data_IF_883351411954
#
_entry.id   IF_883351411954
#
_cell.length_a   1.000
_cell.length_b   1.000
_cell.length_c   1.000
_cell.angle_alpha   90.00
_cell.angle_beta   90.00
_cell.angle_gamma   90.00
#
_symmetry.space_group_name_H-M   'P 1'
#
loop_
_entity.id
_entity.type
_entity.pdbx_description
1 polymer ?
#
# COMPACT_ATOMS: atom_id res chain seq x y z
N UNK A 1 23.28 5.33 6.23
CA UNK A 1 23.04 4.35 5.53
C UNK A 1 21.59 4.34 6.02
N UNK A 2 20.56 4.78 5.75
CA UNK A 2 19.56 5.12 6.74
C UNK A 2 18.45 3.35 6.44
N UNK A 3 18.72 2.71 7.53
CA UNK A 3 17.92 1.29 7.78
C UNK A 3 16.66 1.18 6.69
N UNK A 4 16.26 0.18 5.37
CA UNK A 4 14.93 -0.05 5.00
C UNK A 4 14.15 -0.40 6.10
N UNK A 5 14.40 -1.11 7.39
CA UNK A 5 13.64 -1.03 8.11
C UNK A 5 12.81 0.24 8.93
N UNK A 6 14.03 1.23 8.80
CA UNK A 6 13.37 2.78 9.06
C UNK A 6 12.79 3.17 8.82
N UNK A 7 12.83 2.80 7.18
CA UNK A 7 11.88 4.04 6.65
C UNK A 7 10.80 3.31 6.32
N UNK A 8 10.39 2.10 6.51
CA UNK A 8 9.07 1.11 6.63
C UNK A 8 8.15 1.34 7.51
N UNK A 9 8.94 1.70 8.68
CA UNK A 9 8.30 1.60 10.38
C UNK A 9 7.63 3.38 10.16
N UNK A 10 8.58 4.57 9.80
CA UNK A 10 8.01 5.35 9.56
C UNK A 10 6.84 5.94 8.49
N UNK A 11 6.92 4.97 7.21
CA UNK A 11 5.81 5.06 6.51
C UNK A 11 4.21 4.48 6.90
N UNK A 12 4.51 3.81 7.41
CA UNK A 12 3.27 3.04 8.53
C UNK A 12 2.66 3.53 9.90
N UNK A 13 3.66 4.44 10.15
CA UNK A 13 2.80 5.18 11.26
C UNK A 13 2.22 6.64 10.78
N UNK A 14 2.25 7.00 9.44
CA UNK A 14 1.86 8.36 8.59
C UNK A 14 0.51 7.93 8.99
N UNK A 15 -0.79 8.23 9.78
CA UNK A 15 -2.37 7.66 9.97
C UNK A 15 -2.61 7.39 8.75
N UNK A 16 -2.83 8.19 7.41
CA UNK A 16 -3.17 7.99 5.92
C UNK A 16 -2.94 6.81 5.47
N UNK A 17 -1.64 6.48 5.74
CA UNK A 17 -1.26 4.99 5.43
C UNK A 17 -1.48 3.98 6.61
N UNK A 18 -1.81 4.22 7.60
CA UNK A 18 -2.23 3.44 8.21
C UNK A 18 -4.15 3.28 8.17
N UNK A 19 -4.28 3.79 7.70
CA UNK A 19 -5.94 3.32 7.41
C UNK A 19 -5.74 3.02 5.46
N UNK A 20 -5.12 2.99 5.32
CA UNK A 20 -4.93 2.28 4.33
C UNK A 20 -4.78 0.77 4.48
N UNK A 21 -3.94 0.47 5.35
CA UNK A 21 -3.59 -1.35 6.01
C UNK A 21 -5.10 -2.09 5.87
N UNK A 22 -6.61 -0.99 6.37
CA UNK A 22 -7.15 -1.54 6.48
C UNK A 22 -8.18 -1.76 5.09
N UNK A 23 -7.83 -0.84 3.92
CA UNK A 23 -8.73 -0.69 2.98
C UNK A 23 -8.53 -1.88 2.25
N UNK A 24 -9.70 -2.74 2.15
CA UNK A 24 -10.43 -3.94 1.48
C UNK A 24 -10.34 -3.84 -0.01
N UNK A 25 -10.45 -2.49 -0.90
CA UNK A 25 -9.62 -2.23 -2.25
C UNK A 25 -8.29 -2.52 -2.52
N UNK A 26 -8.19 -2.32 -3.84
CA UNK A 26 -6.78 -2.21 -4.22
C UNK A 26 -6.32 -0.43 -3.56
N UNK A 27 -5.20 -0.78 -3.39
CA UNK A 27 -4.39 0.57 -2.72
C UNK A 27 -2.77 0.55 -3.37
N UNK A 28 -2.29 1.86 -3.59
CA UNK A 28 -1.07 1.23 -3.69
C UNK A 28 -0.20 2.66 -2.89
N UNK A 29 0.82 2.89 -2.79
CA UNK A 29 1.79 3.94 -1.96
C UNK A 29 3.07 3.81 -2.87
N UNK A 30 3.37 5.11 -3.05
CA UNK A 30 4.33 5.45 -3.96
C UNK A 30 5.34 6.23 -4.07
N UNK A 31 6.66 6.18 -4.23
CA UNK A 31 7.51 7.78 -4.11
C UNK A 31 7.30 8.83 -4.68
N UNK A 32 7.14 9.90 -4.53
CA UNK A 32 6.60 11.20 -5.17
C UNK A 32 6.97 11.09 -6.57
N UNK A 33 8.03 10.71 -7.15
CA UNK A 33 8.20 10.79 -8.80
C UNK A 33 7.60 9.57 -9.17
N UNK A 34 7.16 8.54 -8.61
CA UNK A 34 6.67 7.34 -9.06
C UNK A 34 7.49 6.50 -9.58
N UNK A 35 8.24 6.40 -9.58
CA UNK A 35 9.53 6.03 -9.84
C UNK A 35 9.71 4.13 -9.22
N UNK A 36 8.79 3.94 -7.66
CA UNK A 36 9.43 2.85 -6.49
C UNK A 36 7.97 2.72 -6.51
N UNK A 37 7.70 1.55 -6.35
CA UNK A 37 6.09 1.52 -5.70
C UNK A 37 6.67 1.15 -4.37
N UNK A 38 6.17 1.72 -3.43
CA UNK A 38 6.90 1.39 -1.85
C UNK A 38 6.04 0.21 -0.78
N UNK A 39 4.40 0.32 -1.35
CA UNK A 39 3.77 -0.15 -0.38
C UNK A 39 2.74 -0.76 -1.35
N UNK A 40 1.37 -1.47 -1.44
CA UNK A 40 0.56 -2.25 -1.79
C UNK A 40 -0.20 -3.37 -1.10
N UNK A 41 -1.59 -3.74 -0.67
CA UNK A 41 -1.96 -4.65 -0.79
C UNK A 41 -2.19 -5.59 -1.72
N UNK A 42 -2.50 -6.90 -1.68
CA UNK A 42 -2.60 -7.81 -2.22
C UNK A 42 -3.45 -7.82 -3.75
N UNK A 43 -4.35 -6.88 -3.30
CA UNK A 43 -5.43 -6.96 -4.37
C UNK A 43 -4.78 -5.39 -5.61
N UNK A 44 -4.18 -4.90 -4.81
CA UNK A 44 -3.66 -3.58 -5.22
C UNK A 44 -2.43 -4.08 -6.73
N UNK A 45 -1.53 -4.96 -5.84
CA UNK A 45 -0.47 -6.09 -6.43
C UNK A 45 -1.04 -6.38 -7.93
N UNK A 46 -2.49 -7.19 -8.12
CA UNK A 46 -3.41 -7.82 -8.97
C UNK A 46 -3.84 -6.94 -10.00
N UNK A 47 -4.20 -5.48 -9.71
CA UNK A 47 -4.53 -4.82 -10.03
C UNK A 47 -3.93 -4.16 -11.08
N UNK A 48 -2.18 -3.96 -10.63
CA UNK A 48 -1.40 -3.54 -11.42
C UNK A 48 -0.84 -5.11 -12.57
N UNK A 49 -1.69 -6.05 -12.27
CA UNK A 49 -0.98 -7.31 -13.18
C UNK A 49 0.10 -8.07 -12.30
N UNK A 50 0.15 -7.97 -11.29
CA UNK A 50 1.16 -8.81 -10.36
C UNK A 50 0.59 -9.68 -9.98
N UNK A 51 1.50 -10.69 -9.67
CA UNK A 51 0.98 -12.29 -9.25
C UNK A 51 0.52 -12.22 -7.66
N UNK A 52 1.70 -11.24 -7.04
CA UNK A 52 1.37 -10.99 -5.87
C UNK A 52 2.70 -9.51 -5.10
N UNK A 53 2.34 -9.67 -3.57
CA UNK A 53 2.82 -8.05 -3.37
C UNK A 53 4.51 -8.36 -3.63
N UNK A 54 4.68 -9.09 -3.33
CA UNK A 54 6.48 -9.39 -3.08
C UNK A 54 7.10 -8.61 -4.37
N UNK A 55 5.93 -9.41 -5.43
CA UNK A 55 6.83 -9.50 -7.39
C UNK A 55 6.38 -7.76 -7.78
N UNK A 56 5.23 -7.36 -7.20
CA UNK A 56 4.83 -5.83 -7.15
C UNK A 56 5.87 -4.76 -6.85
N UNK A 57 6.26 -5.15 -5.34
CA UNK A 57 7.40 -4.54 -4.76
C UNK A 57 9.27 -4.29 -5.14
N UNK A 58 9.20 -5.97 -5.97
CA UNK A 58 10.81 -5.91 -6.42
C UNK A 58 10.73 -5.35 -7.49
N UNK A 59 9.56 -5.18 -8.74
CA UNK A 59 9.78 -4.78 -9.84
C UNK A 59 10.12 -3.52 -10.24
N UNK A 60 10.89 -3.17 -10.98
CA UNK A 60 11.84 -1.93 -11.43
C UNK A 60 10.32 -1.44 -12.15
N UNK A 61 9.65 -0.45 -12.09
CA UNK A 61 9.03 0.95 -12.73
C UNK A 61 9.70 1.27 -13.44
N UNK A 62 10.36 1.37 -14.16
CA UNK A 62 10.81 1.92 -15.30
C UNK A 62 9.73 2.77 -16.55
N UNK A 63 10.35 4.05 -16.73
CA UNK A 63 9.21 5.25 -17.34
C UNK A 63 8.25 4.53 -18.30
N UNK A 64 8.39 3.50 -18.95
CA UNK A 64 7.31 2.68 -19.89
C UNK A 64 6.55 1.52 -19.07
N UNK A 65 6.43 1.35 -17.98
CA UNK A 65 5.52 0.74 -17.27
C UNK A 65 4.54 1.42 -17.03
N UNK A 66 3.40 0.56 -18.02
CA UNK A 66 1.63 1.64 -18.24
C UNK A 66 1.20 2.15 -17.19
N UNK A 67 1.10 0.94 -15.82
CA UNK A 67 0.19 1.85 -14.87
C UNK A 67 1.38 3.22 -13.92
N UNK A 68 2.76 2.65 -13.40
CA UNK A 68 3.55 3.61 -13.07
C UNK A 68 4.01 5.01 -13.95
N UNK A 69 3.92 5.21 -15.15
CA UNK A 69 3.43 6.32 -15.85
C UNK A 69 2.58 6.82 -15.87
N UNK A 70 0.48 6.07 -15.42
CA UNK A 70 -0.03 6.87 -15.73
C UNK A 70 0.38 7.74 -14.12
N UNK A 71 0.86 7.11 -12.74
CA UNK A 71 0.76 7.38 -11.47
C UNK A 71 2.06 8.55 -11.21
N UNK A 72 3.22 8.64 -12.61
CA UNK A 72 4.05 9.82 -12.59
C UNK A 72 3.46 11.20 -13.17
N UNK A 73 2.11 11.29 -14.26
CA UNK A 73 1.96 11.80 -15.09
C UNK A 73 0.67 12.91 -14.09
N UNK A 74 0.05 11.98 -13.14
CA UNK A 74 -0.62 12.54 -11.97
C UNK A 74 -0.53 12.95 -10.90
N UNK A 75 0.74 12.60 -10.74
CA UNK A 75 1.53 12.93 -9.25
C UNK A 75 1.68 14.56 -9.34
N UNK A 76 1.99 15.40 -10.24
CA UNK A 76 2.40 16.62 -10.20
C UNK A 76 1.50 17.54 -10.24
N UNK A 77 -0.15 16.94 -10.66
CA UNK A 77 -1.08 17.34 -10.91
C UNK A 77 -2.04 17.00 -9.31
N UNK A 78 -1.49 16.00 -8.44
CA UNK A 78 -2.05 16.15 -7.14
C UNK A 78 -2.04 17.47 -6.41
N UNK A 79 -2.97 18.22 -5.33
CA UNK A 79 -2.86 19.13 -4.48
C UNK A 79 -1.93 18.74 -3.39
N UNK A 80 -1.26 19.98 -3.21
CA UNK A 80 -0.21 19.68 -2.27
C UNK A 80 -0.21 19.60 -0.45
N UNK A 81 -1.58 19.91 -0.92
CA UNK A 81 -2.31 20.17 0.60
C UNK A 81 -2.78 18.41 0.54
N UNK A 82 -2.24 17.74 0.28
CA UNK A 82 -3.20 16.37 0.23
C UNK A 82 -4.63 16.08 0.05
N UNK A 83 -5.06 16.74 -0.50
CA UNK A 83 -6.65 16.79 -0.75
C UNK A 83 -6.92 15.78 -2.00
N UNK A 84 -7.75 15.01 -1.48
CA UNK A 84 -7.86 13.69 -2.87
C UNK A 84 -8.65 13.73 -4.05
N UNK A 85 -8.17 13.76 -5.07
CA UNK A 85 -8.92 13.79 -6.36
C UNK A 85 -9.38 12.80 -6.99
N UNK A 86 -10.74 12.79 -7.74
CA UNK A 86 -11.01 11.84 -8.45
C UNK A 86 -10.40 11.57 -9.61
N UNK A 87 -9.27 10.48 -10.04
CA UNK A 87 -8.77 10.24 -11.41
C UNK A 87 -9.05 9.19 -12.41
N UNK A 88 -9.00 9.27 -13.46
CA UNK A 88 -9.46 8.06 -14.29
C UNK A 88 -8.21 7.30 -14.47
N UNK A 89 -7.81 5.61 -13.94
CA UNK A 89 -7.12 5.10 -14.37
C UNK A 89 -7.02 3.80 -15.02
N UNK A 90 -5.91 3.31 -15.72
CA UNK A 90 -6.14 1.97 -16.58
C UNK A 90 -5.63 1.05 -15.84
N UNK A 91 -6.29 -0.72 -15.08
CA UNK A 91 -5.66 -0.78 -14.06
C UNK A 91 -5.87 -2.39 -15.02
N UNK A 92 -5.00 -4.22 -14.76
CA UNK A 92 -5.59 -4.91 -15.29
C UNK A 92 -6.80 -5.22 -14.89
N UNK A 93 -7.43 -6.02 -15.63
CA UNK A 93 -8.60 -6.51 -15.78
C UNK A 93 -8.90 -7.84 -16.53
N UNK A 94 -9.81 -8.62 -16.68
CA UNK A 94 -10.13 -10.19 -16.94
C UNK A 94 -9.55 -10.30 -19.14
N UNK A 95 -10.03 -9.25 -19.46
CA UNK A 95 -9.50 -9.11 -21.36
C UNK A 95 -8.17 -8.08 -21.57
N UNK A 96 -7.64 -7.53 -20.12
CA UNK A 96 -6.55 -6.83 -21.06
C UNK A 96 -6.86 -5.25 -20.07
N UNK A 97 -6.28 -4.43 -20.28
CA UNK A 97 -6.74 -2.90 -19.71
C UNK A 97 -7.88 -2.57 -19.14
N UNK A 98 -8.70 -2.52 -17.58
CA UNK A 98 -10.25 -1.73 -18.13
C UNK A 98 -10.02 -0.25 -17.07
N UNK A 99 -10.64 0.49 -17.63
CA UNK A 99 -10.60 2.03 -16.89
C UNK A 99 -11.82 2.20 -15.59
N UNK A 100 -10.90 2.44 -14.31
CA UNK A 100 -11.48 2.34 -13.29
C UNK A 100 -11.14 3.91 -12.59
N UNK A 101 -12.36 4.67 -11.88
CA UNK A 101 -12.01 5.73 -11.07
C UNK A 101 -11.25 5.35 -10.21
N UNK A 102 -9.87 6.22 -9.48
CA UNK A 102 -9.28 6.27 -8.30
C UNK A 102 -9.33 7.40 -8.02
N UNK A 103 -9.31 7.66 -6.32
CA UNK A 103 -8.92 8.40 -5.08
C UNK A 103 -7.69 8.41 -5.69
N UNK A 104 -6.55 9.71 -6.09
CA UNK A 104 -5.01 9.72 -5.84
C UNK A 104 -5.06 10.85 -5.08
N UNK A 105 -3.72 10.84 -3.65
CA UNK A 105 -3.42 11.96 -3.34
C UNK A 105 -2.23 12.26 -2.77
N UNK A 106 -1.53 13.35 -2.49
CA UNK A 106 -0.14 13.22 -1.62
C UNK A 106 -0.14 13.01 -0.50
N UNK A 107 0.91 12.67 0.00
CA UNK A 107 1.29 12.52 1.37
C UNK A 107 2.47 12.58 1.85
N UNK A 108 3.00 12.80 3.03
CA UNK A 108 4.10 12.88 3.78
C UNK A 108 4.28 11.77 4.91
N UNK A 109 5.21 11.20 5.10
CA UNK A 109 5.94 9.84 6.32
C UNK A 109 6.54 10.92 6.52
N UNK A 110 7.27 11.85 7.83
CA UNK A 110 8.41 12.20 8.01
C UNK A 110 8.44 13.54 6.80
N UNK A 111 10.16 13.82 6.43
CA UNK A 111 10.28 14.08 4.99
C UNK A 111 10.13 13.48 3.90
N UNK A 112 9.62 12.22 3.80
CA UNK A 112 9.24 11.61 2.51
C UNK A 112 8.32 12.15 2.16
N UNK A 113 7.97 12.36 0.65
CA UNK A 113 7.21 12.87 0.00
C UNK A 113 6.12 11.55 -1.19
N UNK A 114 5.21 11.41 -1.01
CA UNK A 114 4.67 10.10 -1.70
C UNK A 114 3.13 10.13 -2.34
N UNK A 115 2.54 9.48 -2.86
CA UNK A 115 1.44 9.19 -3.68
C UNK A 115 0.73 8.30 -3.37
N UNK A 116 -0.33 8.12 -2.85
CA UNK A 116 -1.46 7.06 -2.49
C UNK A 116 -2.35 7.56 -3.45
N UNK A 117 -2.92 5.78 -4.27
CA UNK A 117 -3.74 5.37 -4.84
C UNK A 117 -4.89 4.81 -4.18
N UNK A 118 -6.10 4.71 -4.19
CA UNK A 118 -7.14 3.14 -3.86
C UNK A 118 -8.27 3.55 -4.95
N UNK A 119 -9.27 2.08 -4.79
CA UNK A 119 -9.80 2.12 -5.91
C UNK A 119 -11.51 1.91 -4.83
N UNK A 120 -11.94 3.20 -4.53
CA UNK A 120 -13.03 2.60 -3.50
C UNK A 120 -13.92 1.69 -4.57
N UNK A 121 -14.26 1.59 -5.74
CA UNK A 121 -15.25 1.03 -6.22
C UNK A 121 -15.19 -0.79 -6.10
N UNK A 122 -13.55 -1.26 -5.58
CA UNK A 122 -13.60 -2.50 -5.64
C UNK A 122 -13.70 -2.91 -4.75
N UNK A 123 -13.64 -2.60 -3.38
CA UNK A 123 -13.98 -3.43 -2.43
C UNK A 123 -14.05 -4.10 -2.04
N UNK A 124 -13.79 -5.67 -1.84
CA UNK A 124 -14.29 -6.78 -1.05
C UNK A 124 -13.54 -6.75 0.29
N UNK A 125 -14.90 -7.49 1.37
CA UNK A 125 -14.29 -8.28 2.32
C UNK A 125 -14.25 -7.10 3.39
N UNK A 126 -13.20 -6.96 4.43
CA UNK A 126 -13.95 -6.33 5.87
C UNK A 126 -12.85 -5.74 6.04
N UNK A 127 -12.32 -4.58 6.45
CA UNK A 127 -11.61 -3.92 6.71
C UNK A 127 -10.51 -5.09 8.07
N UNK A 128 -10.77 -5.58 8.80
CA UNK A 128 -10.08 -6.42 9.96
C UNK A 128 -9.35 -7.38 8.90
N UNK A 129 -10.20 -8.39 7.71
CA UNK A 129 -9.37 -9.33 6.95
C UNK A 129 -8.59 -8.63 5.91
N UNK A 130 -8.75 -7.44 5.53
CA UNK A 130 -8.08 -6.76 4.72
C UNK A 130 -6.17 -6.57 5.74
N UNK A 131 -6.72 -5.90 7.21
CA UNK A 131 -5.64 -5.45 7.82
C UNK A 131 -4.49 -7.32 8.02
N UNK A 132 -5.23 -8.09 8.34
CA UNK A 132 -4.43 -9.36 8.33
C UNK A 132 -4.07 -9.24 7.32
N UNK A 133 -4.41 -9.74 6.21
CA UNK A 133 -3.66 -10.08 5.10
C UNK A 133 -2.70 -9.09 4.39
N UNK A 134 -2.60 -7.84 4.76
CA UNK A 134 -1.64 -6.86 4.56
C UNK A 134 -0.32 -7.54 5.61
N UNK A 135 -0.62 -7.71 6.93
CA UNK A 135 0.48 -8.10 7.89
C UNK A 135 0.91 -9.59 7.77
N UNK A 136 0.01 -10.67 7.41
CA UNK A 136 0.60 -11.64 7.04
C UNK A 136 1.67 -12.26 6.02
N UNK A 137 1.85 -11.21 4.38
CA UNK A 137 2.44 -10.74 3.33
C UNK A 137 3.70 -9.77 3.93
N UNK A 138 3.81 -8.92 4.78
CA UNK A 138 4.88 -8.30 4.71
C UNK A 138 6.22 -9.21 5.19
N UNK A 139 7.18 -9.00 4.84
CA UNK A 139 8.26 -8.98 4.35
C UNK A 139 9.11 -8.96 5.92
N UNK A 140 9.23 -7.74 6.20
CA UNK A 140 9.98 -7.20 7.71
C UNK A 140 8.78 -8.31 8.79
N UNK A 141 8.82 -8.11 9.91
CA UNK A 141 8.78 -8.67 11.15
C UNK A 141 7.70 -7.74 11.56
N UNK A 142 6.46 -8.11 11.81
CA UNK A 142 5.30 -7.59 11.95
C UNK A 142 4.26 -7.69 12.51
N UNK A 143 3.91 -7.15 13.42
CA UNK A 143 2.39 -7.45 14.58
C UNK A 143 1.60 -6.63 14.32
N UNK A 144 -0.28 -7.04 14.28
CA UNK A 144 -0.86 -6.29 14.30
C UNK A 144 -1.85 -6.72 15.65
N UNK A 145 -2.46 -5.76 16.19
CA UNK A 145 -3.35 -5.67 17.17
C UNK A 145 -4.76 -5.21 16.95
N UNK A 146 -5.40 -5.90 17.86
CA UNK A 146 -6.92 -5.13 17.65
C UNK A 146 -7.04 -3.92 18.90
N UNK A 147 -8.03 -3.57 18.73
CA UNK A 147 -8.49 -2.51 20.15
C UNK A 147 -8.19 -2.59 21.56
N UNK A 148 -8.48 -4.39 21.71
CA UNK A 148 -8.29 -4.46 23.07
C UNK A 148 -6.89 -5.02 23.19
N UNK A 149 -5.98 -5.10 22.41
CA UNK A 149 -4.44 -5.08 22.47
C UNK A 149 -4.10 -6.79 21.93
N UNK A 150 -4.78 -7.53 21.81
CA UNK A 150 -5.04 -9.15 21.47
C UNK A 150 -4.02 -9.34 19.87
N UNK A 151 -3.37 -10.03 19.68
CA UNK A 151 -2.56 -10.55 18.64
C UNK A 151 -3.67 -10.71 17.59
N UNK A 152 -3.70 -9.64 16.31
CA UNK A 152 -4.78 -9.94 15.30
C UNK A 152 -4.37 -10.66 13.82
N UNK A 153 -2.77 -10.49 13.84
CA UNK A 153 -1.62 -10.62 12.37
C UNK A 153 -0.30 -10.82 12.84
N UNK A 154 0.12 -11.77 12.27
CA UNK A 154 1.86 -11.45 12.37
C UNK A 154 2.55 -12.13 11.18
N UNK A 155 4.01 -11.29 10.55
CA UNK A 155 4.23 -11.48 9.42
C UNK A 155 5.52 -13.14 10.06
N UNK A 156 5.33 -13.68 8.67
CA UNK A 156 6.42 -15.05 8.96
C UNK A 156 7.49 -14.72 9.75
N UNK A 157 8.43 -13.66 9.69
CA UNK A 157 9.09 -12.73 10.70
C UNK A 157 8.73 -12.61 12.07
N UNK A 158 7.89 -12.08 12.43
CA UNK A 158 7.08 -12.48 13.85
C UNK A 158 6.82 -13.54 14.16
N UNK A 159 6.31 -14.47 13.83
CA UNK A 159 5.69 -16.14 14.05
C UNK A 159 5.79 -16.10 15.86
N UNK A 160 7.10 -16.04 16.15
CA UNK A 160 7.66 -16.40 17.10
C UNK A 160 7.54 -15.45 18.59
N UNK A 161 7.06 -14.18 17.83
CA UNK A 161 6.76 -12.88 18.96
C UNK A 161 5.07 -13.17 19.09
N UNK A 162 4.42 -13.50 18.08
CA UNK A 162 2.81 -13.77 18.08
C UNK A 162 2.33 -14.81 19.24
N UNK A 163 3.54 -15.38 19.72
CA UNK A 163 2.93 -16.97 20.15
C UNK A 163 3.53 -16.39 21.80
N UNK A 164 4.29 -15.23 22.17
CA UNK A 164 5.24 -15.12 23.45
C UNK A 164 3.87 -13.69 24.35
N UNK A 165 3.19 -14.22 25.03
CA UNK A 165 2.77 -13.65 26.05
C UNK A 165 3.16 -12.37 25.96
N UNK A 166 3.47 -11.02 25.86
CA UNK A 166 4.04 -9.79 25.68
C UNK A 166 3.59 -9.14 27.52
N UNK A 167 4.77 -9.75 28.30
CA UNK A 167 4.79 -9.97 29.46
C UNK A 167 4.83 -7.83 30.08
N UNK A 168 3.69 -7.63 30.88
CA UNK A 168 3.47 -6.24 31.17
C UNK A 168 5.09 -5.60 32.01
#
# INVERSE_FOLDING_TARGET
MTSQISSLSTILSEPDVARLIGEPGPWWIWSSDASKLLLANLSGARAMGATGVAIAMERDYAASHAFAGQVARLAPLLPADGTPRSERIRVAGRFGSESVVAEAWRLRAGDVGLIALRLPAMRRGSPREATIAFVTDLRQPALAFDAAGDPLAASEGAAALASTALRD
#
